data_IF_197715733745
#
_entry.id   IF_197715733745
#
_cell.length_a   1.000
_cell.length_b   1.000
_cell.length_c   1.000
_cell.angle_alpha   90.00
_cell.angle_beta   90.00
_cell.angle_gamma   90.00
#
_symmetry.space_group_name_H-M   'P 1'
#
loop_
_entity.id
_entity.type
_entity.pdbx_description
1 polymer ?
#
# COMPACT_ATOMS: atom_id res chain seq x y z
N UNK A 1 -7.48 16.52 -29.01
CA UNK A 1 -6.72 16.10 -28.57
C UNK A 1 -7.80 16.01 -26.97
N UNK A 2 -8.43 14.12 -26.97
CA UNK A 2 -9.18 14.36 -25.36
C UNK A 2 -7.80 14.53 -24.29
N UNK A 3 -7.68 15.24 -23.08
CA UNK A 3 -6.60 15.09 -22.00
C UNK A 3 -7.28 13.86 -21.34
N UNK A 4 -6.37 12.75 -21.13
CA UNK A 4 -6.79 12.00 -20.32
C UNK A 4 -7.26 12.36 -19.14
N UNK A 5 -8.16 11.23 -18.65
CA UNK A 5 -8.46 11.94 -16.95
C UNK A 5 -7.13 12.58 -16.03
N UNK A 6 -6.34 10.77 -16.42
CA UNK A 6 -4.64 11.29 -15.69
C UNK A 6 -4.68 12.21 -15.74
N UNK A 7 -4.22 12.93 -16.84
CA UNK A 7 -3.71 14.45 -17.48
C UNK A 7 -4.38 15.50 -17.13
N UNK A 8 -5.27 15.57 -16.53
CA UNK A 8 -6.33 16.92 -15.79
C UNK A 8 -6.08 16.78 -14.53
N UNK A 9 -5.83 15.87 -13.69
CA UNK A 9 -6.19 15.74 -12.68
C UNK A 9 -4.52 16.29 -12.22
N UNK A 10 -3.98 15.36 -12.67
CA UNK A 10 -2.37 16.03 -12.44
C UNK A 10 -1.96 17.39 -12.73
N UNK A 11 -2.43 17.78 -14.04
CA UNK A 11 -2.25 19.56 -14.12
C UNK A 11 -2.99 20.17 -12.94
N UNK A 12 -3.86 19.95 -12.54
CA UNK A 12 -4.53 20.71 -11.15
C UNK A 12 -3.55 20.62 -10.10
N UNK A 13 -2.93 19.26 -9.78
CA UNK A 13 -1.72 19.04 -8.52
C UNK A 13 -0.63 20.29 -8.73
N UNK A 14 -0.71 20.56 -9.96
CA UNK A 14 1.27 21.07 -10.42
C UNK A 14 0.73 22.29 -10.17
N UNK A 15 -0.53 22.92 -10.77
CA UNK A 15 -1.00 24.26 -11.13
C UNK A 15 -1.20 24.75 -9.42
N UNK A 16 -1.75 24.17 -8.74
CA UNK A 16 -1.65 23.96 -7.20
C UNK A 16 -0.39 24.75 -6.20
N UNK A 17 0.42 23.19 -6.64
CA UNK A 17 1.96 23.69 -5.51
C UNK A 17 2.76 25.02 -6.59
N UNK A 18 1.94 25.33 -7.93
CA UNK A 18 3.11 26.83 -8.80
C UNK A 18 2.54 27.79 -7.97
N UNK A 19 1.56 27.78 -7.46
CA UNK A 19 0.93 29.27 -6.89
C UNK A 19 1.68 28.95 -5.50
N UNK A 20 2.23 28.32 -4.42
CA UNK A 20 2.77 28.08 -3.16
C UNK A 20 4.12 28.47 -3.71
N UNK A 21 4.59 28.36 -4.98
CA UNK A 21 6.05 27.65 -5.10
C UNK A 21 6.31 29.36 -5.68
N UNK A 22 5.81 29.87 -6.50
CA UNK A 22 5.59 31.13 -6.68
C UNK A 22 5.70 32.09 -5.29
N UNK A 23 5.15 31.74 -4.54
CA UNK A 23 4.87 32.60 -3.32
C UNK A 23 6.32 33.37 -2.47
N UNK A 24 5.92 33.92 -1.82
CA UNK A 24 7.54 34.33 -0.38
C UNK A 24 7.23 34.14 0.54
N UNK A 25 6.35 33.83 1.07
CA UNK A 25 6.27 32.76 2.41
C UNK A 25 5.75 31.53 2.80
N UNK A 26 5.02 31.25 1.44
CA UNK A 26 4.42 29.99 1.62
C UNK A 26 5.22 28.51 0.86
N UNK A 27 6.00 28.58 0.07
CA UNK A 27 6.70 27.99 -0.42
C UNK A 27 7.03 26.33 -0.17
N UNK A 28 7.17 26.12 1.22
CA UNK A 28 7.07 24.48 1.96
C UNK A 28 5.61 24.18 2.60
N UNK A 29 4.56 24.67 2.38
CA UNK A 29 2.99 25.34 2.66
C UNK A 29 2.71 24.06 2.51
N UNK A 30 2.41 23.07 3.13
CA UNK A 30 1.39 21.80 2.39
C UNK A 30 -0.01 22.46 3.24
N UNK A 31 -0.89 22.55 2.18
CA UNK A 31 -2.50 23.12 2.86
C UNK A 31 -2.94 21.51 2.72
N UNK A 32 -2.93 20.79 2.43
CA UNK A 32 -3.58 19.64 3.30
C UNK A 32 -2.88 18.65 4.74
N UNK A 33 -2.21 19.50 4.47
CA UNK A 33 -1.67 19.10 6.26
C UNK A 33 -2.49 19.13 7.22
N UNK A 34 -3.35 20.06 7.74
CA UNK A 34 -4.42 19.69 8.90
C UNK A 34 -5.16 19.06 8.40
N UNK A 35 -5.56 18.45 6.82
CA UNK A 35 -6.66 17.45 6.72
C UNK A 35 -6.10 16.61 7.48
N UNK A 36 -5.07 15.90 7.09
CA UNK A 36 -3.81 14.76 7.24
C UNK A 36 -4.08 14.35 8.47
N UNK A 37 -3.29 15.19 9.14
CA UNK A 37 -3.71 15.35 10.65
C UNK A 37 -4.59 14.93 11.64
N UNK A 38 -5.69 15.32 11.20
CA UNK A 38 -6.89 15.08 11.70
C UNK A 38 -7.79 14.06 11.36
N UNK A 39 -7.65 13.39 9.96
CA UNK A 39 -7.53 11.81 9.46
C UNK A 39 -6.86 11.51 10.39
N UNK A 40 -5.54 10.93 10.64
CA UNK A 40 -4.66 10.45 11.47
C UNK A 40 -5.52 10.47 12.85
N UNK A 41 -5.77 11.74 13.53
CA UNK A 41 -5.94 11.60 14.59
C UNK A 41 -7.49 10.98 15.21
N UNK A 42 -8.54 10.85 14.05
CA UNK A 42 -9.60 10.17 13.89
C UNK A 42 -9.11 8.41 14.05
N UNK A 43 -8.10 8.16 13.42
CA UNK A 43 -7.87 6.83 13.47
C UNK A 43 -7.11 6.10 14.57
N UNK A 44 -7.28 7.16 15.59
CA UNK A 44 -6.31 6.71 16.95
C UNK A 44 -7.15 4.89 17.31
N UNK A 45 -7.88 5.01 17.34
CA UNK A 45 -8.37 3.32 17.90
C UNK A 45 -7.68 2.21 16.94
N UNK A 46 -7.62 2.15 15.94
CA UNK A 46 -6.96 1.50 14.64
C UNK A 46 -5.83 1.36 15.03
N UNK A 47 -5.24 2.34 15.27
CA UNK A 47 -3.80 2.41 15.53
C UNK A 47 -3.23 2.06 16.70
N UNK A 48 -4.11 2.20 18.02
CA UNK A 48 -3.27 1.63 19.00
C UNK A 48 -3.50 0.32 19.00
N UNK A 49 -4.89 -0.64 18.52
CA UNK A 49 -4.94 -1.79 17.99
C UNK A 49 -3.51 -2.31 17.46
N UNK A 50 -3.25 -1.65 16.38
CA UNK A 50 -2.47 -2.23 15.11
C UNK A 50 -1.03 -2.42 16.35
N UNK A 51 -0.81 -1.44 17.10
CA UNK A 51 0.26 -1.33 17.87
C UNK A 51 0.32 -2.61 18.50
N UNK A 52 -0.20 -2.71 19.37
CA UNK A 52 -1.17 -3.80 20.16
C UNK A 52 -0.51 -5.04 19.36
N UNK A 53 -0.78 -5.12 18.09
CA UNK A 53 -1.06 -6.38 17.38
C UNK A 53 0.35 -6.63 16.77
N UNK A 54 1.01 -5.81 16.58
CA UNK A 54 2.36 -5.69 15.96
C UNK A 54 3.41 -6.08 16.79
N UNK A 55 3.43 -5.44 18.32
CA UNK A 55 4.11 -6.05 19.31
C UNK A 55 3.64 -7.61 19.54
N UNK A 56 2.92 -7.98 19.39
CA UNK A 56 2.77 -9.63 19.94
C UNK A 56 3.20 -10.28 18.41
N UNK A 57 3.10 -10.00 17.24
CA UNK A 57 3.93 -10.35 15.93
C UNK A 57 5.17 -10.39 16.32
N UNK A 58 5.83 -9.14 16.76
CA UNK A 58 7.18 -8.95 16.18
C UNK A 58 7.96 -10.25 17.73
N UNK A 59 7.02 -10.17 19.00
CA UNK A 59 7.51 -11.26 19.96
C UNK A 59 7.44 -12.26 19.85
N UNK A 60 6.48 -13.05 18.70
CA UNK A 60 6.00 -14.27 18.15
C UNK A 60 6.80 -14.79 17.68
N UNK A 61 7.79 -13.86 16.35
CA UNK A 61 8.70 -14.20 15.50
C UNK A 61 10.00 -14.29 15.78
N UNK A 62 10.12 -14.31 17.60
CA UNK A 62 11.10 -13.79 18.35
C UNK A 62 11.48 -15.20 19.15
N UNK A 63 10.02 -16.06 19.54
CA UNK A 63 9.77 -16.72 20.35
C UNK A 63 10.06 -18.28 19.56
N UNK A 64 10.63 -19.20 19.06
CA UNK A 64 11.11 -20.14 18.16
C UNK A 64 10.40 -21.60 18.75
N UNK A 65 8.81 -21.05 18.57
CA UNK A 65 8.21 -22.29 18.87
C UNK A 65 7.17 -22.99 18.12
N UNK A 66 7.54 -23.32 17.00
CA UNK A 66 6.98 -24.02 15.39
C UNK A 66 7.26 -25.43 15.97
N UNK A 67 5.91 -26.85 16.06
CA UNK A 67 6.12 -28.00 15.81
C UNK A 67 6.84 -28.38 14.69
N UNK A 68 7.04 -27.86 13.39
CA UNK A 68 7.76 -28.10 12.37
C UNK A 68 7.90 -26.79 11.54
N UNK A 69 8.87 -27.23 10.47
CA UNK A 69 9.21 -25.90 9.52
C UNK A 69 8.01 -25.59 8.54
N UNK A 70 7.32 -26.55 8.25
CA UNK A 70 6.17 -26.82 6.99
C UNK A 70 5.38 -25.62 7.92
N UNK A 71 5.19 -26.00 9.42
CA UNK A 71 4.19 -25.21 9.94
C UNK A 71 4.30 -23.69 9.72
N UNK A 72 5.67 -23.52 10.14
CA UNK A 72 6.20 -22.09 10.01
C UNK A 72 6.10 -21.47 8.99
N UNK A 73 6.36 -22.18 7.39
CA UNK A 73 6.17 -22.09 6.84
C UNK A 73 4.76 -21.02 6.11
N UNK A 74 3.78 -22.10 7.03
CA UNK A 74 2.56 -21.82 6.58
C UNK A 74 2.22 -20.15 7.62
N UNK A 75 2.68 -20.16 8.52
CA UNK A 75 2.77 -19.31 9.58
C UNK A 75 2.97 -18.02 8.96
N UNK A 76 3.93 -18.11 8.33
CA UNK A 76 5.05 -16.66 7.39
C UNK A 76 3.90 -16.45 6.48
N UNK A 77 3.70 -17.20 5.74
CA UNK A 77 3.01 -17.04 4.63
C UNK A 77 1.42 -16.32 5.45
N UNK A 78 0.54 -16.89 5.83
CA UNK A 78 -0.28 -16.30 6.37
C UNK A 78 -0.27 -14.88 7.53
N UNK A 79 0.97 -14.61 8.04
CA UNK A 79 1.00 -13.03 8.65
C UNK A 79 1.04 -11.79 7.54
N UNK A 80 2.35 -12.60 6.40
CA UNK A 80 2.59 -11.71 5.07
C UNK A 80 1.40 -11.48 4.74
N UNK A 81 0.54 -12.65 4.07
CA UNK A 81 -0.79 -11.93 3.86
C UNK A 81 -1.83 -10.99 4.26
N UNK A 82 -1.54 -11.21 5.77
CA UNK A 82 -2.64 -10.92 6.85
C UNK A 82 -2.11 -9.13 6.94
N UNK A 83 -0.74 -9.35 7.09
CA UNK A 83 0.05 -7.41 7.12
C UNK A 83 -0.19 -6.72 5.68
N UNK A 84 -0.30 -7.56 4.43
CA UNK A 84 -0.42 -6.93 3.10
C UNK A 84 -2.12 -6.47 3.35
N UNK A 85 -2.73 -7.16 3.69
CA UNK A 85 -4.31 -7.08 3.46
C UNK A 85 -4.67 -5.61 4.26
N UNK A 86 -4.02 -5.73 5.38
CA UNK A 86 -4.16 -4.42 6.29
C UNK A 86 -3.55 -3.35 5.62
N UNK A 87 -2.20 -3.24 4.92
CA UNK A 87 -1.96 -2.18 3.93
C UNK A 87 -2.84 -2.29 2.83
N UNK A 88 -3.67 -2.83 2.48
CA UNK A 88 -4.47 -2.77 1.08
C UNK A 88 -5.87 -1.76 2.03
N UNK A 89 -6.40 -2.33 2.49
CA UNK A 89 -7.22 -1.94 2.66
C UNK A 89 -7.14 -0.45 3.83
N UNK A 90 -6.46 -0.53 4.34
CA UNK A 90 -5.74 1.09 5.61
C UNK A 90 -6.96 1.33 5.56
N UNK A 91 -7.81 2.67 5.29
CA UNK A 91 -8.41 3.42 6.10
C UNK A 91 -10.03 2.45 6.12
N UNK A 92 -10.32 1.73 4.84
CA UNK A 92 -11.56 0.88 5.08
C UNK A 92 -11.21 -0.41 5.96
N UNK A 93 -10.13 -0.62 6.52
CA UNK A 93 -10.05 -1.76 7.26
C UNK A 93 -11.06 -1.93 8.76
N UNK A 94 -11.76 -3.09 8.41
CA UNK A 94 -13.04 -3.32 9.54
C UNK A 94 -12.00 -3.90 10.26
N UNK A 95 -11.89 -3.10 11.32
CA UNK A 95 -10.77 -3.48 12.69
C UNK A 95 -11.21 -4.98 13.45
N UNK A 96 -12.99 -5.14 13.57
CA UNK A 96 -13.50 -6.54 14.06
C UNK A 96 -12.41 -7.57 12.83
N UNK A 97 -11.89 -7.30 12.40
CA UNK A 97 -11.11 -8.60 11.35
C UNK A 97 -9.84 -8.73 12.04
N UNK A 98 -9.44 -7.84 12.71
CA UNK A 98 -7.61 -8.06 13.31
C UNK A 98 -7.89 -9.33 14.15
N UNK A 99 -7.82 -10.38 14.32
CA UNK A 99 -7.28 -11.37 15.20
C UNK A 99 -6.80 -10.98 16.32
N UNK A 100 -7.47 -11.66 17.34
CA UNK A 100 -6.88 -11.37 18.97
C UNK A 100 -5.67 -12.24 19.24
N UNK A 101 -4.38 -12.30 19.04
CA UNK A 101 -3.30 -12.81 19.07
C UNK A 101 -3.12 -12.84 20.50
N UNK A 102 -3.72 -14.26 21.49
CA UNK A 102 -3.51 -15.04 22.56
C UNK A 102 -2.88 -16.35 22.17
N UNK A 103 -2.30 -16.76 22.11
CA UNK A 103 -1.29 -18.41 22.51
C UNK A 103 -2.01 -19.72 21.60
N UNK A 104 -2.87 -19.40 21.05
CA UNK A 104 -3.72 -19.96 19.24
C UNK A 104 -3.51 -19.68 18.46
N UNK A 105 -2.87 -18.61 17.86
CA UNK A 105 -2.29 -18.01 17.30
C UNK A 105 -2.08 -18.90 15.57
N UNK A 106 -2.02 -20.42 15.10
CA UNK A 106 -2.08 -20.77 14.28
C UNK A 106 -3.81 -20.95 13.67
N UNK A 107 -4.40 -21.24 14.77
CA UNK A 107 -5.78 -21.87 14.09
C UNK A 107 -6.58 -19.92 14.05
N UNK A 108 -6.57 -19.40 14.73
CA UNK A 108 -6.76 -17.80 14.49
C UNK A 108 -6.40 -17.24 13.28
N UNK A 109 -5.34 -17.35 12.90
CA UNK A 109 -5.01 -16.57 12.41
C UNK A 109 -5.43 -16.96 10.60
N UNK A 110 -5.35 -18.26 10.35
CA UNK A 110 -6.19 -19.38 9.60
C UNK A 110 -7.93 -18.45 9.42
N UNK A 111 -8.38 -18.17 10.38
CA UNK A 111 -9.62 -17.59 10.52
C UNK A 111 -9.79 -16.08 10.37
N UNK A 112 -9.03 -15.89 10.43
CA UNK A 112 -8.75 -13.93 9.93
C UNK A 112 -8.70 -13.81 8.46
N UNK A 113 -7.76 -14.39 7.61
CA UNK A 113 -7.01 -13.84 6.79
C UNK A 113 -7.94 -14.73 5.86
N UNK A 114 -8.30 -16.18 6.01
CA UNK A 114 -9.72 -16.30 5.26
C UNK A 114 -11.17 -15.77 5.17
N UNK A 115 -11.44 -14.92 6.49
CA UNK A 115 -12.50 -14.05 6.48
C UNK A 115 -12.59 -12.70 5.20
N UNK A 116 -11.09 -12.43 5.55
CA UNK A 116 -11.54 -11.39 4.60
C UNK A 116 -11.12 -11.46 3.59
N UNK A 117 -10.50 -13.00 2.93
CA UNK A 117 -10.16 -13.53 1.03
C UNK A 117 -11.77 -13.94 1.04
N UNK A 118 -12.21 -14.33 1.86
CA UNK A 118 -14.10 -14.75 2.34
C UNK A 118 -15.43 -13.72 1.76
N UNK A 119 -14.77 -12.26 2.51
CA UNK A 119 -15.31 -11.06 2.21
C UNK A 119 -15.07 -10.87 0.75
N UNK A 120 -16.13 -11.09 -0.45
CA UNK A 120 -15.47 -11.64 -1.52
C UNK A 120 -15.50 -10.18 -2.54
N UNK A 121 -15.08 -9.35 -1.94
CA UNK A 121 -14.74 -7.92 -2.30
C UNK A 121 -13.24 -8.24 -2.80
N UNK A 122 -12.12 -9.04 -2.74
CA UNK A 122 -11.09 -8.71 -3.20
C UNK A 122 -11.21 -10.38 -4.62
N UNK A 123 -11.18 -9.28 -5.83
CA UNK A 123 -11.21 -9.63 -6.99
C UNK A 123 -9.82 -10.62 -7.49
N UNK A 124 -8.55 -10.06 -7.01
CA UNK A 124 -7.81 -11.06 -7.48
C UNK A 124 -6.72 -10.99 -6.24
N UNK A 125 -6.02 -12.08 -6.00
CA UNK A 125 -4.97 -12.00 -4.95
C UNK A 125 -3.44 -13.06 -5.03
N UNK A 126 -2.56 -12.12 -5.77
CA UNK A 126 -1.13 -13.19 -5.60
C UNK A 126 -0.27 -12.87 -4.95
N UNK A 127 -0.84 -12.54 -3.42
CA UNK A 127 0.45 -12.16 -2.30
C UNK A 127 1.20 -13.19 -1.94
N UNK A 128 0.61 -15.29 -2.13
CA UNK A 128 1.30 -16.06 -2.14
C UNK A 128 2.19 -16.09 -3.00
N UNK A 129 2.16 -15.45 -4.25
CA UNK A 129 2.91 -15.69 -5.13
C UNK A 129 4.55 -14.60 -5.21
N UNK A 130 4.36 -13.68 -4.52
CA UNK A 130 5.26 -12.68 -4.00
C UNK A 130 5.36 -13.02 -2.52
N UNK A 131 5.16 -13.47 -1.79
CA UNK A 131 5.53 -14.26 -1.17
C UNK A 131 6.97 -15.51 -0.90
N UNK A 132 6.17 -16.26 -1.36
CA UNK A 132 7.39 -17.13 -2.70
C UNK A 132 8.82 -16.78 -2.89
N UNK A 133 8.71 -15.63 -3.79
CA UNK A 133 9.54 -14.75 -4.24
C UNK A 133 10.68 -14.45 -2.93
N UNK A 134 10.22 -13.55 -1.89
CA UNK A 134 10.81 -13.20 -1.17
C UNK A 134 11.44 -14.17 -0.08
N UNK A 135 11.00 -15.32 0.30
CA UNK A 135 10.82 -16.14 0.98
C UNK A 135 12.05 -17.64 -0.07
N UNK A 136 12.21 -17.21 -1.00
CA UNK A 136 13.09 -17.93 -2.41
C UNK A 136 14.61 -16.79 -1.59
N UNK A 137 14.26 -15.89 -1.98
CA UNK A 137 15.58 -15.51 -1.67
C UNK A 137 16.13 -14.96 -0.62
N UNK A 138 15.21 -15.52 0.67
CA UNK A 138 15.70 -15.32 1.83
C UNK A 138 16.29 -16.65 2.61
N UNK A 139 15.68 -17.85 1.73
CA UNK A 139 16.38 -19.14 2.06
C UNK A 139 17.93 -18.91 1.17
N UNK A 140 17.84 -18.49 -0.13
CA UNK A 140 19.31 -18.23 -1.14
C UNK A 140 19.96 -17.48 -0.08
N UNK A 141 19.85 -16.47 0.80
CA UNK A 141 20.65 -15.74 1.37
C UNK A 141 21.01 -14.22 0.12
N UNK A 142 20.08 -14.15 -0.90
CA UNK A 142 20.06 -12.99 -1.73
C UNK A 142 19.80 -12.08 -1.23
N UNK A 143 20.54 -10.44 -1.40
CA UNK A 143 19.68 -9.41 -1.49
C UNK A 143 18.30 -9.20 -1.09
N UNK A 144 17.34 -8.86 -0.44
CA UNK A 144 15.88 -8.88 -0.63
C UNK A 144 15.53 -7.11 0.01
N UNK A 145 15.99 -5.76 -0.90
CA UNK A 145 15.60 -4.59 -1.07
C UNK A 145 14.21 -4.52 -1.48
N UNK A 146 13.54 -4.42 -0.64
CA UNK A 146 11.70 -4.22 -0.91
C UNK A 146 11.69 -2.43 -0.94
N UNK A 147 10.76 -1.90 -2.08
CA UNK A 147 10.58 -0.31 -1.96
C UNK A 147 9.14 -0.33 -2.32
N UNK A 148 8.57 0.55 -1.62
CA UNK A 148 6.94 0.59 -1.64
C UNK A 148 7.35 1.81 -2.02
N UNK A 149 6.62 2.19 -3.06
CA UNK A 149 5.60 3.00 -3.56
C UNK A 149 4.21 3.91 -3.09
N UNK A 150 4.49 4.82 -1.78
CA UNK A 150 3.40 5.09 -1.30
C UNK A 150 2.16 5.80 -1.53
N UNK A 151 1.24 5.74 -1.54
CA UNK A 151 -0.39 6.64 -1.66
C UNK A 151 -0.33 7.89 -0.77
N UNK A 152 -1.68 7.16 0.43
CA UNK A 152 -2.00 8.12 1.71
C UNK A 152 -1.45 8.14 2.40
N UNK A 153 -1.15 9.68 3.20
CA UNK A 153 -0.62 9.72 4.90
C UNK A 153 -1.74 9.34 5.99
N UNK A 154 -1.68 9.71 6.89
CA UNK A 154 -2.39 9.04 8.16
C UNK A 154 -2.46 7.36 8.31
N UNK A 155 -3.45 7.53 8.37
CA UNK A 155 -3.59 5.79 8.97
C UNK A 155 -3.15 4.86 7.24
N UNK A 156 -3.13 5.02 6.39
CA UNK A 156 -2.59 4.16 5.35
C UNK A 156 -1.00 4.06 5.13
N UNK A 157 -0.54 5.38 5.79
CA UNK A 157 1.06 5.49 5.87
C UNK A 157 1.32 4.86 6.62
N UNK A 158 0.80 4.52 8.21
CA UNK A 158 0.65 3.71 9.67
C UNK A 158 0.71 2.50 8.80
N UNK A 159 -0.41 1.69 8.23
CA UNK A 159 -0.10 0.25 7.85
C UNK A 159 0.82 -0.05 7.17
N UNK A 160 1.25 0.96 6.22
CA UNK A 160 2.97 1.01 5.15
C UNK A 160 3.99 0.37 5.76
N UNK A 161 4.18 1.42 6.88
CA UNK A 161 5.15 1.22 7.85
C UNK A 161 5.00 -0.18 8.72
N UNK A 162 3.91 -0.27 9.33
CA UNK A 162 3.56 -1.61 9.80
C UNK A 162 4.14 -2.87 8.82
N UNK A 163 4.28 -2.84 7.78
CA UNK A 163 4.02 -3.68 6.76
C UNK A 163 5.69 -3.52 6.53
N UNK A 164 6.24 -2.44 5.91
CA UNK A 164 7.50 -2.28 5.80
C UNK A 164 8.62 -2.70 7.35
N UNK A 165 8.17 -2.61 8.91
CA UNK A 165 8.74 -2.92 9.78
C UNK A 165 8.51 -4.52 9.75
N UNK A 166 7.15 -5.10 9.71
CA UNK A 166 7.13 -6.48 9.52
C UNK A 166 8.25 -7.58 8.82
N UNK A 167 8.36 -6.60 7.41
CA UNK A 167 9.29 -7.36 6.38
C UNK A 167 10.58 -7.54 7.02
N UNK A 168 11.18 -6.64 7.71
CA UNK A 168 12.25 -6.21 8.32
C UNK A 168 12.69 -7.36 9.49
N UNK A 169 11.87 -7.45 10.21
CA UNK A 169 11.78 -8.20 10.95
C UNK A 169 11.28 -9.42 11.11
N UNK A 170 11.25 -9.67 9.85
CA UNK A 170 10.72 -11.34 9.53
C UNK A 170 11.70 -11.33 8.92
N UNK A 171 12.89 -10.72 8.26
CA UNK A 171 14.22 -11.05 7.37
C UNK A 171 13.70 -11.62 6.11
N UNK A 172 12.26 -11.03 5.77
CA UNK A 172 11.76 -11.47 4.42
C UNK A 172 12.21 -9.96 3.58
N UNK A 173 12.59 -8.76 4.14
CA UNK A 173 13.44 -8.08 3.75
C UNK A 173 14.85 -7.36 4.38
N UNK A 174 16.28 -6.86 3.56
CA UNK A 174 17.15 -6.87 4.44
C UNK A 174 16.67 -5.44 4.94
N UNK A 175 16.43 -4.24 3.78
CA UNK A 175 15.86 -3.02 3.56
C UNK A 175 14.71 -2.33 3.09
N UNK A 176 14.38 -1.74 3.03
CA UNK A 176 13.24 -0.91 2.76
C UNK A 176 12.98 0.30 2.17
N UNK A 177 13.09 0.91 1.09
CA UNK A 177 13.02 2.44 0.93
C UNK A 177 11.55 2.84 0.62
N UNK A 178 11.10 3.58 1.09
CA UNK A 178 9.72 4.52 1.09
C UNK A 178 9.97 5.64 -0.22
N UNK A 179 9.10 4.88 -1.10
CA UNK A 179 8.96 6.54 -1.70
C UNK A 179 8.12 7.27 -1.87
N UNK A 180 7.71 8.27 -0.98
CA UNK A 180 6.84 9.27 -0.95
C UNK A 180 7.15 10.43 -2.57
N UNK A 181 5.73 10.92 -2.14
CA UNK A 181 5.61 12.40 -3.43
C UNK A 181 6.81 13.49 -2.90
N UNK A 182 7.24 13.80 -3.92
CA UNK A 182 7.81 14.92 -3.75
C UNK A 182 7.93 16.53 -3.49
N UNK A 183 6.08 16.52 -3.56
CA UNK A 183 5.52 17.73 -3.29
C UNK A 183 4.08 17.41 -2.56
N UNK A 184 3.12 18.42 -1.93
CA UNK A 184 1.82 18.34 -2.01
C UNK A 184 0.89 17.23 -2.95
N UNK A 185 0.65 16.05 -3.24
CA UNK A 185 0.21 15.68 -4.19
C UNK A 185 -1.08 15.22 -4.04
N UNK A 186 -2.53 15.21 -5.26
CA UNK A 186 -3.85 14.59 -4.78
C UNK A 186 -3.95 14.06 -3.36
N UNK A 187 -4.41 15.77 -2.43
CA UNK A 187 -4.91 16.11 -1.30
C UNK A 187 -4.11 15.01 -0.38
N UNK A 188 -4.43 14.17 -0.39
CA UNK A 188 -3.76 12.85 0.88
C UNK A 188 -2.66 12.24 0.65
N UNK A 189 -1.75 12.73 -0.37
CA UNK A 189 -0.18 11.87 -0.67
C UNK A 189 0.34 12.06 0.14
N UNK A 190 0.75 10.88 0.46
CA UNK A 190 2.39 11.30 1.27
C UNK A 190 3.33 11.84 0.61
N UNK A 191 3.95 12.77 1.55
CA UNK A 191 4.90 13.94 1.57
C UNK A 191 6.08 13.25 2.74
N UNK A 192 7.83 13.99 2.52
CA UNK A 192 8.24 13.24 3.20
C UNK A 192 8.33 14.21 4.98
N UNK A 193 7.57 15.29 5.16
CA UNK A 193 7.07 15.53 6.30
C UNK A 193 5.94 14.94 7.37
N UNK A 194 4.77 14.42 5.99
CA UNK A 194 4.11 13.29 6.70
C UNK A 194 4.62 11.98 7.54
N UNK A 195 5.52 11.27 7.44
CA UNK A 195 6.38 10.26 7.46
C UNK A 195 6.92 10.83 9.36
N UNK A 196 7.49 12.07 8.94
CA UNK A 196 7.94 12.84 10.65
C UNK A 196 6.93 12.95 11.47
N UNK A 197 5.86 13.95 10.91
CA UNK A 197 4.42 13.68 11.51
C UNK A 197 3.88 12.55 12.12
N UNK A 198 3.84 11.54 11.99
CA UNK A 198 3.24 10.33 12.17
C UNK A 198 4.24 9.70 12.96
N UNK A 199 5.67 9.63 13.00
CA UNK A 199 6.55 9.45 13.98
C UNK A 199 6.06 10.20 15.46
N UNK A 200 5.96 11.57 15.26
CA UNK A 200 6.23 12.27 16.21
C UNK A 200 4.93 12.18 17.04
N UNK A 201 3.85 11.77 16.05
CA UNK A 201 2.40 11.42 17.03
C UNK A 201 2.53 10.24 17.22
N UNK A 202 3.39 8.82 16.90
CA UNK A 202 3.06 7.50 17.82
C UNK A 202 4.40 7.94 18.96
N UNK A 203 5.44 8.61 18.99
CA UNK A 203 6.21 9.58 20.45
C UNK A 203 5.78 10.15 21.18
N UNK A 204 3.99 10.98 20.75
CA UNK A 204 3.62 11.72 22.13
C UNK A 204 2.46 11.22 22.00
N UNK A 205 1.86 10.21 22.53
CA UNK A 205 0.49 9.71 23.11
C UNK A 205 -0.88 10.86 23.41
N UNK A 206 -0.24 11.81 23.52
CA UNK A 206 -1.58 13.19 23.76
C UNK A 206 -1.77 13.61 22.38
N UNK A 207 -1.08 13.30 21.05
CA UNK A 207 -1.68 13.51 20.14
C UNK A 207 -2.86 13.20 19.67
N UNK A 208 -3.15 11.54 20.64
CA UNK A 208 -4.43 11.19 19.98
C UNK A 208 -5.33 11.44 21.34
N UNK A 209 -5.40 12.26 22.05
CA UNK A 209 -6.48 12.75 23.32
C UNK A 209 -5.60 12.39 24.65
N UNK A 210 -6.14 12.96 25.37
CA UNK A 210 -5.64 13.04 26.81
C UNK A 210 -5.65 11.63 27.77
N UNK A 211 -7.15 10.53 27.32
CA UNK A 211 -7.26 9.85 27.56
C UNK A 211 -7.17 7.67 27.20
N UNK A 212 -5.53 8.13 26.61
CA UNK A 212 -5.27 7.41 26.40
C UNK A 212 -4.34 6.19 27.34
N UNK A 213 -5.01 5.26 27.64
CA UNK A 213 -4.72 4.46 28.72
C UNK A 213 -3.19 3.95 28.70
N UNK A 214 -2.01 4.10 29.91
CA UNK A 214 -0.80 3.68 29.93
C UNK A 214 -0.42 2.18 29.21
N UNK A 215 -0.78 1.46 29.40
CA UNK A 215 -1.07 0.18 28.63
C UNK A 215 -1.10 0.57 26.33
N UNK A 216 -1.56 1.15 25.97
CA UNK A 216 -2.09 1.67 24.89
C UNK A 216 -1.15 2.10 24.57
N UNK A 217 -0.51 3.78 25.73
CA UNK A 217 0.94 4.35 25.06
C UNK A 217 1.99 4.04 25.36
N UNK A 218 2.41 2.83 26.16
CA UNK A 218 3.62 1.74 26.03
C UNK A 218 3.64 0.79 24.80
N UNK A 219 2.60 0.73 23.85
CA UNK A 219 2.15 -0.12 22.75
C UNK A 219 2.99 1.10 21.43
N UNK A 220 2.29 2.10 21.55
CA UNK A 220 2.62 3.26 20.83
C UNK A 220 3.96 3.46 20.60
N UNK A 221 4.91 3.68 22.03
CA UNK A 221 6.16 4.12 22.28
C UNK A 221 6.79 2.62 21.55
N UNK A 222 6.56 1.62 22.13
CA UNK A 222 7.32 0.15 21.62
C UNK A 222 7.40 0.26 19.88
N UNK A 223 6.01 0.65 19.15
CA UNK A 223 6.19 0.66 18.54
C UNK A 223 7.08 1.59 17.17
N UNK A 224 7.01 2.96 18.04
CA UNK A 224 7.45 4.44 17.88
C UNK A 224 9.31 3.69 17.46
N UNK A 225 9.87 3.26 18.70
CA UNK A 225 11.31 2.69 19.15
C UNK A 225 11.88 1.97 17.97
N UNK A 226 11.03 0.84 17.73
CA UNK A 226 11.67 -0.11 16.19
C UNK A 226 11.27 0.66 15.66
N UNK A 227 10.65 1.44 14.84
CA UNK A 227 10.56 2.25 13.67
C UNK A 227 11.70 2.84 13.54
N UNK A 228 12.44 3.55 14.98
CA UNK A 228 12.95 4.45 15.30
C UNK A 228 14.31 4.03 15.16
N UNK A 229 14.83 2.46 15.56
CA UNK A 229 15.77 1.90 15.47
C UNK A 229 16.20 1.22 13.71
N UNK A 230 14.90 0.94 13.08
CA UNK A 230 15.32 -0.05 12.07
C UNK A 230 15.60 1.32 10.92
N UNK A 231 15.28 2.86 10.71
CA UNK A 231 15.36 4.19 10.43
C UNK A 231 17.10 4.19 10.97
N UNK A 232 17.29 4.25 12.04
CA UNK A 232 18.90 4.70 12.15
C UNK A 232 19.82 3.54 11.47
N UNK A 233 19.76 2.18 11.62
CA UNK A 233 20.33 1.16 11.21
C UNK A 233 20.28 1.28 9.56
N UNK A 234 19.46 2.74 9.03
CA UNK A 234 19.51 2.66 7.91
C UNK A 234 18.86 1.03 6.52
N UNK A 235 17.78 0.74 7.82
CA UNK A 235 17.09 -0.34 7.12
C UNK A 235 15.94 0.17 6.66
N UNK A 236 15.49 1.13 7.37
CA UNK A 236 13.93 2.29 6.53
C UNK A 236 14.69 3.15 6.14
N UNK A 237 14.86 3.62 5.08
CA UNK A 237 14.91 4.94 4.29
C UNK A 237 14.03 5.16 3.38
N UNK A 238 14.01 6.59 3.31
CA UNK A 238 12.98 7.81 2.62
C UNK A 238 13.65 8.02 1.15
N UNK A 239 13.14 8.08 -0.08
CA UNK A 239 13.67 8.19 -1.41
C UNK A 239 12.55 8.99 -2.27
N UNK A 240 11.93 10.29 -1.76
CA UNK A 240 11.68 11.29 -2.83
C UNK A 240 12.30 11.46 -3.89
N UNK A 241 11.12 11.56 -5.37
CA UNK A 241 11.26 11.52 -6.65
C UNK A 241 10.23 12.33 -7.38
N UNK A 242 10.80 13.10 -8.12
CA UNK A 242 10.08 14.18 -8.87
C UNK A 242 9.58 13.58 -9.60
N UNK A 243 9.60 12.13 -10.15
CA UNK A 243 8.78 11.21 -11.53
C UNK A 243 7.41 11.14 -10.92
N UNK A 244 7.30 10.69 -9.56
CA UNK A 244 6.30 10.54 -8.61
C UNK A 244 5.24 11.28 -9.17
N UNK A 245 5.78 12.39 -8.97
CA UNK A 245 4.59 13.79 -9.34
C UNK A 245 3.99 14.32 -10.78
N UNK A 246 5.21 13.46 -11.54
CA UNK A 246 4.87 13.55 -13.02
C UNK A 246 3.93 12.85 -13.33
N UNK A 247 3.21 13.93 -15.01
CA UNK A 247 2.12 13.13 -15.60
C UNK A 247 2.18 12.02 -16.50
N UNK A 248 3.58 11.71 -16.19
CA UNK A 248 3.54 9.97 -17.19
C UNK A 248 3.40 9.01 -16.32
N UNK A 249 2.70 8.18 -17.21
CA UNK A 249 2.78 6.58 -16.80
C UNK A 249 3.81 6.18 -16.54
N UNK A 250 3.97 5.08 -15.90
CA UNK A 250 4.97 4.34 -15.66
C UNK A 250 5.62 3.78 -16.60
N UNK A 251 5.67 3.51 -17.61
CA UNK A 251 5.93 3.28 -19.17
C UNK A 251 6.82 3.62 -19.41
N UNK A 252 6.76 5.20 -18.91
CA UNK A 252 7.81 6.17 -19.51
C UNK A 252 9.30 6.45 -18.12
N UNK A 253 9.09 5.39 -17.47
CA UNK A 253 9.75 5.44 -16.47
C UNK A 253 11.60 5.49 -16.80
N UNK A 254 11.80 4.15 -17.80
CA UNK A 254 12.97 3.65 -18.12
C UNK A 254 13.52 4.79 -19.27
N UNK A 255 12.96 5.64 -20.14
CA UNK A 255 12.86 7.19 -20.87
C UNK A 255 13.05 8.31 -19.95
N UNK A 256 12.31 8.48 -19.15
CA UNK A 256 12.33 9.78 -18.12
C UNK A 256 12.79 9.99 -16.64
N UNK A 257 13.29 8.94 -15.99
CA UNK A 257 13.96 8.88 -15.37
C UNK A 257 14.64 7.37 -14.97
N UNK A 258 15.99 7.37 -16.12
CA UNK A 258 16.87 6.52 -15.83
C UNK A 258 17.41 6.12 -14.71
N UNK A 259 17.92 6.85 -14.56
CA UNK A 259 18.60 6.62 -12.52
C UNK A 259 17.31 5.88 -11.63
N UNK A 260 16.19 6.45 -11.72
CA UNK A 260 15.07 5.92 -10.69
C UNK A 260 15.20 4.41 -11.22
N UNK A 261 14.58 4.27 -12.92
CA UNK A 261 14.55 2.74 -13.13
C UNK A 261 15.56 1.76 -12.41
N UNK A 262 16.90 2.52 -13.26
CA UNK A 262 18.21 1.45 -12.23
C UNK A 262 18.25 1.02 -11.30
N UNK A 263 18.06 2.53 -9.88
CA UNK A 263 17.98 2.13 -8.88
C UNK A 263 16.76 0.84 -8.58
N UNK A 264 15.56 1.13 -8.99
CA UNK A 264 14.11 0.27 -9.02
C UNK A 264 14.36 -0.97 -9.23
N UNK A 265 15.69 -1.64 -10.50
CA UNK A 265 16.32 -2.87 -10.69
C UNK A 265 16.56 -3.51 -9.94
N UNK A 266 17.25 -2.81 -8.79
CA UNK A 266 18.09 -3.78 -7.83
C UNK A 266 17.53 -3.75 -6.95
N UNK A 267 15.61 -3.32 -6.75
CA UNK A 267 15.06 -4.01 -5.62
C UNK A 267 14.60 -5.33 -5.93
N UNK A 268 14.58 -6.66 -5.06
CA UNK A 268 13.55 -7.70 -4.94
C UNK A 268 12.11 -7.12 -5.34
N UNK A 269 11.84 -6.62 -4.84
CA UNK A 269 10.51 -6.01 -4.85
C UNK A 269 9.89 -4.72 -4.87
N UNK A 270 9.20 -4.33 -5.87
CA UNK A 270 8.45 -3.01 -5.65
C UNK A 270 6.97 -3.28 -5.35
N UNK A 271 6.15 -2.52 -4.40
CA UNK A 271 4.56 -2.52 -4.18
C UNK A 271 4.76 -1.14 -4.26
N UNK A 272 3.49 -1.11 -4.82
CA UNK A 272 2.78 -0.08 -5.44
C UNK A 272 1.04 0.23 -4.95
N UNK A 273 1.39 0.89 -3.72
CA UNK A 273 -0.10 1.43 -3.30
C UNK A 273 -0.99 2.00 -3.83
N UNK A 274 -2.02 1.65 -3.53
CA UNK A 274 -3.27 2.39 -3.97
C UNK A 274 -3.47 2.74 -5.52
N UNK A 275 -5.01 3.82 -6.16
CA UNK A 275 -5.43 3.78 -7.26
C UNK A 275 -4.80 4.50 -8.05
N UNK A 276 -3.87 5.70 -7.70
CA UNK A 276 -3.33 6.92 -8.77
C UNK A 276 -2.02 5.59 -9.11
N UNK A 277 -1.24 4.88 -8.29
CA UNK A 277 -0.16 4.08 -8.83
C UNK A 277 -0.58 2.84 -9.73
N UNK A 278 -1.85 2.54 -9.56
CA UNK A 278 -1.88 1.47 -10.28
C UNK A 278 -2.30 2.27 -11.75
N UNK A 279 -3.30 3.02 -11.90
CA UNK A 279 -3.74 3.90 -12.98
C UNK A 279 -2.56 4.16 -13.62
N UNK A 280 -1.33 4.79 -12.87
CA UNK A 280 -0.14 4.75 -13.94
C UNK A 280 0.37 3.70 -13.99
N UNK A 281 0.71 2.42 -13.46
CA UNK A 281 0.87 1.27 -13.61
C UNK A 281 0.40 0.35 -15.28
N UNK A 282 -0.64 1.21 -15.10
CA UNK A 282 -1.64 0.48 -16.55
C UNK A 282 -1.50 1.32 -17.72
N UNK A 283 -0.77 2.39 -17.34
CA UNK A 283 -1.30 3.29 -18.13
C UNK A 283 -2.93 4.06 -18.46
N UNK A 284 -3.17 4.09 -17.50
CA UNK A 284 -4.81 5.04 -17.31
C UNK A 284 -5.94 4.69 -18.69
N UNK A 285 -5.20 3.22 -19.42
CA UNK A 285 -6.35 3.18 -20.37
C UNK A 285 -7.68 1.66 -20.25
N UNK A 286 -8.50 2.12 -21.34
CA UNK A 286 -9.54 1.41 -21.60
C UNK A 286 -9.18 -0.17 -21.48
N UNK A 287 -8.40 -1.09 -20.86
CA UNK A 287 -8.19 -2.52 -21.25
C UNK A 287 -9.63 -3.32 -21.21
N UNK A 288 -9.28 -4.27 -22.14
CA UNK A 288 -10.27 -5.40 -21.39
C UNK A 288 -9.83 -6.08 -20.22
N UNK A 289 -11.25 -6.06 -19.73
CA UNK A 289 -11.09 -6.20 -18.22
C UNK A 289 -9.75 -7.98 -18.03
N UNK A 290 -9.57 -8.78 -18.74
CA UNK A 290 -9.20 -10.27 -19.00
C UNK A 290 -7.48 -9.77 -19.37
N UNK A 291 -7.58 -8.65 -19.85
CA UNK A 291 -6.18 -8.42 -20.45
C UNK A 291 -4.78 -8.63 -19.12
N UNK A 292 -4.04 -9.47 -19.09
CA UNK A 292 -2.90 -10.02 -18.28
C UNK A 292 -2.32 -8.89 -17.55
N UNK A 293 -1.99 -8.56 -16.03
CA UNK A 293 -1.30 -7.68 -15.88
C UNK A 293 0.27 -7.33 -15.96
N UNK A 294 0.77 -8.37 -16.23
CA UNK A 294 2.14 -8.82 -16.87
C UNK A 294 1.96 -7.88 -18.23
N UNK A 295 1.27 -7.55 -18.99
CA UNK A 295 1.27 -7.31 -20.56
C UNK A 295 0.90 -5.73 -19.92
N UNK A 296 -0.21 -4.91 -19.16
CA UNK A 296 -0.53 -4.11 -18.82
C UNK A 296 0.41 -3.49 -18.02
N UNK A 297 0.91 -3.62 -17.79
CA UNK A 297 2.44 -2.83 -16.97
C UNK A 297 3.70 -2.22 -17.97
N UNK A 298 3.25 -2.83 -18.72
CA UNK A 298 4.69 -2.42 -20.14
C UNK A 298 5.25 -2.64 -19.69
N UNK A 299 6.85 -1.73 -19.99
CA UNK A 299 8.07 -1.64 -20.15
C UNK A 299 8.45 -2.16 -18.76
N UNK A 300 7.77 -2.04 -17.39
CA UNK A 300 7.90 -2.72 -16.29
C UNK A 300 8.07 -4.28 -15.86
N UNK A 301 7.62 -4.72 -16.65
CA UNK A 301 7.27 -6.42 -16.45
C UNK A 301 9.03 -6.33 -16.92
N UNK A 302 9.74 -5.77 -17.92
CA UNK A 302 11.35 -5.90 -18.44
C UNK A 302 12.13 -5.50 -17.36
N UNK A 303 12.17 -6.68 -15.91
CA UNK A 303 13.30 -6.37 -15.25
C UNK A 303 13.05 -5.73 -13.73
N UNK A 304 11.75 -5.54 -13.69
CA UNK A 304 10.72 -5.24 -11.90
C UNK A 304 10.29 -6.42 -11.24
N UNK A 305 10.18 -6.70 -10.20
CA UNK A 305 8.86 -7.41 -9.44
C UNK A 305 8.12 -6.46 -9.33
N UNK A 306 6.79 -6.54 -9.50
CA UNK A 306 6.33 -5.82 -9.07
C UNK A 306 5.15 -6.05 -8.48
N UNK A 307 4.19 -5.48 -7.51
CA UNK A 307 3.09 -6.32 -6.74
C UNK A 307 2.49 -4.58 -6.36
N UNK A 308 1.00 -4.51 -6.74
CA UNK A 308 -0.18 -4.00 -6.96
C UNK A 308 -0.93 -4.21 -5.20
N UNK A 309 -0.94 -3.17 -4.52
CA UNK A 309 -2.06 -3.22 -3.60
C UNK A 309 -3.16 -1.99 -3.59
N UNK A 310 -3.86 -2.77 -4.78
CA UNK A 310 -5.03 -1.56 -5.27
C UNK A 310 -6.51 -1.51 -4.37
N UNK A 311 -6.91 -0.92 -3.86
CA UNK A 311 -8.64 -0.67 -3.99
C UNK A 311 -8.93 -0.15 -5.01
N UNK A 312 -10.07 -0.66 -5.54
CA UNK A 312 -10.73 -0.16 -6.94
C UNK A 312 -11.31 1.42 -6.62
N UNK A 313 -10.82 2.34 -7.51
CA UNK A 313 -11.51 4.00 -7.09
C UNK A 313 -11.31 4.16 -8.56
N UNK A 314 -11.33 3.67 -10.25
CA UNK A 314 -11.57 4.06 -10.87
C UNK A 314 -11.45 3.27 -12.09
N UNK A 315 -12.42 3.64 -13.47
CA UNK A 315 -12.28 2.47 -14.11
C UNK A 315 -11.34 1.51 -14.97
N UNK A 316 -10.05 1.55 -14.77
CA UNK A 316 -9.19 0.45 -15.00
C UNK A 316 -8.85 -0.53 -14.44
N UNK A 317 -9.43 -1.75 -14.92
CA UNK A 317 -8.92 -2.96 -14.07
C UNK A 317 -8.45 -3.84 -15.45
N UNK A 318 -7.56 -4.98 -14.55
CA UNK A 318 -7.22 -5.89 -15.65
C UNK A 318 -6.89 -6.77 -14.99
N UNK A 319 -6.45 -8.26 -15.78
CA UNK A 319 -6.19 -9.37 -14.81
C UNK A 319 -7.42 -10.01 -14.09
N UNK A 320 -8.60 -9.94 -14.81
CA UNK A 320 -9.61 -10.11 -14.26
C UNK A 320 -10.27 -11.57 -15.24
N UNK A 321 -10.78 -13.25 -14.61
CA UNK A 321 -11.77 -13.85 -15.09
C UNK A 321 -12.49 -13.68 -16.08
N UNK A 322 -12.55 -14.47 -17.12
CA UNK A 322 -13.61 -14.24 -18.30
C UNK A 322 -15.06 -13.98 -17.64
N UNK A 323 -16.12 -12.94 -17.95
CA UNK A 323 -17.20 -13.32 -17.06
C UNK A 323 -17.18 -12.43 -15.50
N UNK A 324 -16.31 -11.98 -15.27
CA UNK A 324 -16.14 -11.15 -13.98
C UNK A 324 -16.55 -9.81 -14.18
N UNK A 325 -15.86 -9.30 -15.10
CA UNK A 325 -16.44 -7.79 -14.69
C UNK A 325 -17.97 -7.56 -15.46
N UNK A 326 -18.77 -8.38 -15.89
CA UNK A 326 -19.64 -8.50 -16.62
C UNK A 326 -20.96 -8.89 -15.60
N UNK A 327 -20.53 -9.53 -14.39
CA UNK A 327 -21.34 -10.08 -13.20
C UNK A 327 -21.26 -9.07 -12.10
N UNK A 328 -19.92 -8.38 -12.17
CA UNK A 328 -19.78 -7.21 -11.38
C UNK A 328 -20.57 -5.72 -11.68
N UNK A 329 -20.80 -5.73 -12.83
CA UNK A 329 -21.76 -4.63 -13.24
C UNK A 329 -23.31 -4.58 -12.92
N UNK A 330 -23.57 -5.77 -13.27
CA UNK A 330 -24.94 -6.50 -12.72
C UNK A 330 -25.40 -6.33 -11.39
N UNK A 331 -23.83 -6.37 -10.10
CA UNK A 331 -24.70 -6.07 -8.89
C UNK A 331 -25.32 -5.01 -8.50
N UNK A 332 -26.19 -5.32 -7.79
CA UNK A 332 -26.87 -4.11 -7.10
C UNK A 332 -25.95 -3.51 -6.11
N UNK A 333 -26.33 -1.97 -5.90
CA UNK A 333 -24.99 -0.89 -5.08
C UNK A 333 -23.47 -0.94 -5.93
N UNK A 334 -23.55 -1.40 -6.60
CA UNK A 334 -22.17 -0.65 -7.65
C UNK A 334 -22.10 0.24 -7.87
N UNK A 335 -23.10 1.16 -8.02
CA UNK A 335 -22.97 2.59 -8.48
C UNK A 335 -23.06 3.31 -7.01
N UNK A 336 -22.47 3.92 -6.20
CA UNK A 336 -22.36 5.02 -5.19
C UNK A 336 -23.32 5.92 -5.26
N UNK A 337 -24.02 6.97 -4.31
CA UNK A 337 -24.55 8.00 -4.65
C UNK A 337 -23.93 8.82 -6.52
N UNK A 338 -23.84 8.32 -6.84
CA UNK A 338 -23.51 8.96 -8.59
C UNK A 338 -24.73 8.74 -9.66
N UNK A 339 -24.77 10.07 -9.99
CA UNK A 339 -25.83 9.91 -11.23
C UNK A 339 -26.61 9.16 -11.60
N UNK A 340 -28.10 9.67 -11.59
CA UNK A 340 -29.20 8.72 -12.15
C UNK A 340 -28.54 8.68 -13.63
N UNK A 341 -28.10 10.19 -14.53
CA UNK A 341 -27.94 9.92 -16.00
C UNK A 341 -27.20 8.76 -16.04
N UNK A 342 -25.81 7.93 -15.18
CA UNK A 342 -25.36 7.09 -15.82
C UNK A 342 -25.48 5.73 -15.40
N UNK A 343 -26.88 5.73 -14.72
CA UNK A 343 -27.82 4.40 -15.02
C UNK A 343 -28.08 3.87 -16.48
N UNK A 344 -27.82 4.94 -17.65
CA UNK A 344 -28.12 4.26 -18.63
C UNK A 344 -26.95 4.03 -19.39
N UNK A 345 -25.61 3.32 -19.28
CA UNK A 345 -24.52 3.45 -19.73
C UNK A 345 -24.32 2.00 -19.28
N UNK A 346 -24.34 0.98 -19.64
CA UNK A 346 -23.96 -0.45 -19.16
C UNK A 346 -22.90 -0.80 -19.48
N UNK A 347 -22.19 0.23 -20.55
CA UNK A 347 -20.55 -0.14 -20.52
C UNK A 347 -19.37 0.41 -19.11
N UNK A 348 -20.29 1.30 -18.06
CA UNK A 348 -19.11 1.95 -16.79
C UNK A 348 -19.34 0.63 -15.88
N UNK A 349 -18.03 0.66 -15.17
CA UNK A 349 -17.49 0.24 -14.75
C UNK A 349 -17.40 0.95 -13.20
N UNK A 350 -19.01 0.78 -12.59
CA UNK A 350 -19.41 1.98 -11.21
C UNK A 350 -18.86 1.12 -9.93
N UNK A 351 -18.72 -0.13 -10.00
CA UNK A 351 -18.35 -1.02 -8.91
C UNK A 351 -17.25 -0.87 -8.30
N UNK A 352 -15.91 -0.50 -9.41
CA UNK A 352 -14.58 -0.19 -9.57
C UNK A 352 -14.65 1.40 -9.08
N UNK A 353 -15.35 2.08 -8.45
CA UNK A 353 -15.26 3.47 -8.01
C UNK A 353 -15.74 4.12 -7.00
N UNK A 354 -16.35 2.99 -5.99
CA UNK A 354 -16.53 2.93 -4.89
C UNK A 354 -15.67 2.63 -3.41
N UNK A 355 -14.23 2.07 -3.71
CA UNK A 355 -13.11 1.52 -3.11
C UNK A 355 -13.58 0.15 -2.24
N UNK A 356 -14.89 -0.48 -2.79
CA UNK A 356 -15.29 -1.60 -1.86
C UNK A 356 -14.15 -3.04 -2.55
N UNK A 357 -14.00 -2.65 -3.81
CA UNK A 357 -13.34 -4.03 -4.15
C UNK A 357 -11.65 -3.62 -4.54
N UNK A 358 -11.01 -4.89 -4.21
CA UNK A 358 -10.03 -4.65 -4.42
C UNK A 358 -8.95 -5.73 -5.65
N UNK A 359 -8.06 -5.57 -6.22
CA UNK A 359 -7.12 -6.36 -6.44
C UNK A 359 -5.91 -5.80 -6.21
N UNK A 360 -5.42 -7.54 -5.73
CA UNK A 360 -3.61 -7.78 -5.30
C UNK A 360 -3.45 -8.48 -6.66
N UNK A 361 -2.63 -7.65 -7.71
CA UNK A 361 -1.73 -8.46 -8.63
C UNK A 361 -0.27 -8.36 -8.88
N UNK A 362 0.17 -9.39 -9.09
CA UNK A 362 1.72 -9.64 -8.70
C UNK A 362 2.67 -10.29 -10.09
N UNK A 363 3.54 -9.22 -10.92
CA UNK A 363 4.36 -9.47 -11.77
C UNK A 363 5.74 -9.88 -11.95
N UNK A 364 6.44 -10.94 -12.19
CA UNK A 364 7.64 -11.37 -11.85
C UNK A 364 8.43 -10.91 -13.07
N UNK A 365 8.74 -10.04 -13.12
CA UNK A 365 9.67 -9.39 -14.57
C UNK A 365 11.12 -9.71 -14.69
N UNK A 366 11.53 -10.81 -13.49
CA UNK A 366 12.60 -11.18 -13.29
C UNK A 366 12.88 -12.58 -13.62
N UNK A 367 11.79 -13.13 -13.73
CA UNK A 367 11.74 -14.68 -13.52
C UNK A 367 12.38 -15.40 -14.34
N UNK A 368 13.29 -14.41 -15.39
CA UNK A 368 14.11 -15.32 -16.88
C UNK A 368 15.69 -15.42 -16.66
N UNK A 369 16.60 -14.88 -15.17
CA UNK A 369 17.24 -14.52 -14.74
C UNK A 369 17.93 -15.46 -13.36
#
# INVERSE_FOLDING_TARGET
MDRGCLSSVICTGRRLQQLFTLSTHWKAYDIFHATKTTALRSSRRAIIELATHFKAITQSLSSSSFPSEEDREKAALLLFQEVSLISLWGNATDLSLLPDLSHSALQKLQGAAARQASAGNLLANDLPAAFEVLRGLQKAGKPRRVDIVLDNAGFELYVDLVLAAYLLVAGLADSVILRPKSMPWFVSDVVAADLYGLLNALADPAFFGDDVAEAEAADLRFLFEKLSVLHAEGQMILRPDAFWTSAHSFWRLPSQAPDLWGDLKDAALVVFKGDLNYRKLVGDVMWPPTTPFSEAIGPLNEGLRVLALRTCKGDVVVGLPEGRDEELRHTEGAAGQFDEEAKKDDKARRWAWCGKWAVVQFADGKGGE
#
